data_IF_640715409592
#
_entry.id   IF_640715409592
#
_cell.length_a   1.000
_cell.length_b   1.000
_cell.length_c   1.000
_cell.angle_alpha   90.00
_cell.angle_beta   90.00
_cell.angle_gamma   90.00
#
_symmetry.space_group_name_H-M   'P 1'
#
loop_
_entity.id
_entity.type
_entity.pdbx_description
1 polymer ?
#
# COMPACT_ATOMS: atom_id res chain seq x y z
N UNK A 1 -18.19 2.13 -4.84
CA UNK A 1 -18.27 1.08 -6.39
C UNK A 1 -16.87 0.99 -6.60
N UNK A 2 -16.69 0.18 -7.55
CA UNK A 2 -15.66 0.16 -9.06
C UNK A 2 -15.88 -0.31 -9.90
N UNK A 3 -16.37 0.24 -11.31
CA UNK A 3 -16.36 -0.32 -12.60
C UNK A 3 -15.32 -0.12 -12.90
N UNK A 4 -14.87 -1.50 -13.29
CA UNK A 4 -14.01 -1.37 -14.96
C UNK A 4 -14.87 -1.75 -16.28
N UNK A 5 -13.68 -0.68 -16.79
CA UNK A 5 -14.13 -0.78 -18.29
C UNK A 5 -13.07 -0.85 -19.31
N UNK A 6 -13.56 -2.34 -20.24
CA UNK A 6 -12.38 -2.53 -21.51
C UNK A 6 -11.66 -1.79 -22.02
N UNK A 7 -12.61 -0.23 -22.92
CA UNK A 7 -12.35 0.34 -23.65
C UNK A 7 -12.59 1.69 -22.99
N UNK A 8 -11.51 3.18 -23.54
CA UNK A 8 -12.02 4.10 -23.27
C UNK A 8 -13.43 4.60 -23.64
N UNK A 9 -13.94 3.99 -24.81
CA UNK A 9 -15.48 4.40 -25.05
C UNK A 9 -16.27 4.29 -24.28
N UNK A 10 -16.47 2.80 -24.02
CA UNK A 10 -17.06 2.38 -23.16
C UNK A 10 -16.69 3.20 -21.38
N UNK A 11 -15.44 3.57 -20.99
CA UNK A 11 -15.14 4.18 -19.72
C UNK A 11 -15.99 5.53 -20.00
N UNK A 12 -15.80 6.38 -21.32
CA UNK A 12 -16.30 7.43 -21.39
C UNK A 12 -18.23 7.56 -21.33
N UNK A 13 -18.50 6.44 -21.97
CA UNK A 13 -20.21 6.14 -21.73
C UNK A 13 -20.28 6.05 -20.61
N UNK A 14 -19.90 5.11 -19.58
CA UNK A 14 -20.13 4.86 -18.47
C UNK A 14 -19.94 6.19 -17.06
N UNK A 15 -18.87 7.41 -17.61
CA UNK A 15 -18.80 8.29 -17.16
C UNK A 15 -19.89 9.31 -16.89
N UNK A 16 -20.52 9.28 -18.47
CA UNK A 16 -21.77 10.31 -18.36
C UNK A 16 -22.70 9.30 -18.12
N UNK A 17 -23.06 8.26 -17.38
CA UNK A 17 -24.01 7.73 -16.85
C UNK A 17 -24.11 7.61 -15.76
N UNK A 18 -22.73 8.02 -15.08
CA UNK A 18 -22.13 7.75 -13.79
C UNK A 18 -23.69 8.19 -12.68
N UNK A 19 -23.69 9.67 -12.84
CA UNK A 19 -24.44 10.60 -12.15
C UNK A 19 -25.76 9.84 -12.16
N UNK A 20 -26.57 9.49 -13.28
CA UNK A 20 -27.65 8.83 -13.41
C UNK A 20 -27.71 7.27 -12.32
N UNK A 21 -26.77 6.64 -12.50
CA UNK A 21 -26.20 5.81 -11.27
C UNK A 21 -26.72 6.17 -9.95
N UNK A 22 -26.08 6.84 -9.88
CA UNK A 22 -25.83 7.75 -8.28
C UNK A 22 -27.35 7.55 -7.84
N UNK A 23 -28.07 8.72 -8.54
CA UNK A 23 -29.97 9.07 -8.73
C UNK A 23 -30.30 7.75 -8.47
N UNK A 24 -30.16 6.46 -9.01
CA UNK A 24 -30.90 5.28 -8.83
C UNK A 24 -30.65 4.49 -7.66
N UNK A 25 -29.29 4.87 -7.33
CA UNK A 25 -28.98 3.95 -6.20
C UNK A 25 -29.53 4.93 -4.87
N UNK A 26 -29.55 6.63 -4.42
CA UNK A 26 -30.41 7.04 -4.03
C UNK A 26 -31.75 6.95 -3.73
N UNK A 27 -32.70 6.78 -4.76
CA UNK A 27 -33.99 6.28 -5.28
C UNK A 27 -33.92 4.78 -4.78
N UNK A 28 -33.19 3.92 -4.83
CA UNK A 28 -33.43 2.37 -4.46
C UNK A 28 -33.26 2.66 -3.01
N UNK A 29 -32.58 3.24 -2.29
CA UNK A 29 -32.04 3.07 -1.09
C UNK A 29 -32.67 4.51 -0.03
N UNK A 30 -33.38 4.91 -0.59
CA UNK A 30 -34.66 5.61 -0.11
C UNK A 30 -36.08 4.32 0.16
N UNK A 31 -36.14 3.94 -1.19
CA UNK A 31 -37.35 3.15 -1.13
C UNK A 31 -37.11 1.63 -0.21
N UNK A 32 -35.99 1.04 -0.02
CA UNK A 32 -35.88 -0.10 0.11
C UNK A 32 -35.45 0.43 1.65
N UNK A 33 -35.78 -0.65 3.07
CA UNK A 33 -35.47 -0.20 4.49
C UNK A 33 -33.83 0.02 4.34
N UNK A 34 -32.83 0.51 3.51
CA UNK A 34 -31.00 0.42 3.55
C UNK A 34 -30.99 1.59 3.76
N UNK A 35 -31.25 2.42 4.57
CA UNK A 35 -31.33 3.96 4.71
C UNK A 35 -29.67 4.39 5.25
N UNK A 36 -28.75 2.96 5.67
CA UNK A 36 -27.85 3.21 6.57
C UNK A 36 -26.48 3.29 5.15
N UNK A 37 -26.96 2.84 4.14
CA UNK A 37 -26.26 2.65 2.92
C UNK A 37 -26.04 3.77 1.65
N UNK A 38 -25.00 4.51 2.04
CA UNK A 38 -24.44 5.84 1.25
C UNK A 38 -23.51 5.12 0.33
N UNK A 39 -23.52 5.80 -0.64
CA UNK A 39 -22.87 5.79 -2.18
C UNK A 39 -21.64 6.45 -1.96
N UNK A 40 -21.16 7.01 -1.46
CA UNK A 40 -19.78 8.56 -1.65
C UNK A 40 -18.91 8.35 -2.15
N UNK A 41 -18.62 7.14 -3.37
CA UNK A 41 -17.70 7.69 -4.64
C UNK A 41 -18.33 6.48 -5.77
N UNK A 42 -18.02 6.91 -6.72
CA UNK A 42 -18.03 5.96 -7.55
C UNK A 42 -16.80 6.31 -8.81
N UNK A 43 -16.05 5.10 -8.80
CA UNK A 43 -14.81 5.11 -9.36
C UNK A 43 -14.73 4.15 -10.87
N UNK A 44 -14.37 4.70 -11.73
CA UNK A 44 -14.53 4.00 -13.09
C UNK A 44 -13.01 4.03 -13.65
N UNK A 45 -12.36 2.81 -13.97
CA UNK A 45 -11.37 2.25 -14.19
C UNK A 45 -11.41 2.22 -15.27
N UNK A 46 -10.36 2.48 -16.39
CA UNK A 46 -10.53 1.59 -18.09
C UNK A 46 -9.14 0.80 -17.51
N UNK A 47 -10.11 -0.63 -17.47
CA UNK A 47 -8.46 -1.73 -18.07
C UNK A 47 -8.52 -2.04 -19.31
N UNK A 48 -7.65 -1.37 -19.99
CA UNK A 48 -7.46 -1.89 -21.26
C UNK A 48 -7.10 -3.58 -21.86
N UNK A 49 -7.69 -4.12 -22.41
CA UNK A 49 -7.55 -5.29 -22.94
C UNK A 49 -6.11 -5.53 -23.34
N UNK A 50 -5.28 -5.01 -22.59
CA UNK A 50 -3.66 -5.35 -23.03
C UNK A 50 -3.10 -6.57 -22.61
N UNK A 51 -3.55 -7.78 -23.89
CA UNK A 51 -2.35 -8.60 -24.01
C UNK A 51 -0.92 -7.89 -23.99
N UNK A 52 0.39 -8.37 -22.88
CA UNK A 52 1.73 -7.41 -22.97
C UNK A 52 1.07 -6.57 -21.89
N UNK A 53 0.30 -5.57 -21.02
CA UNK A 53 0.76 -4.55 -20.15
C UNK A 53 0.97 -5.42 -18.87
N UNK A 54 2.04 -5.16 -18.71
CA UNK A 54 3.14 -5.60 -17.01
C UNK A 54 2.50 -4.16 -16.38
N UNK A 55 2.06 -4.00 -15.17
CA UNK A 55 1.90 -3.16 -14.34
C UNK A 55 3.35 -2.50 -14.18
N UNK A 56 3.69 -0.91 -15.34
CA UNK A 56 5.20 -0.69 -14.06
C UNK A 56 5.23 -1.69 -12.61
N UNK A 57 6.65 -2.37 -12.95
CA UNK A 57 6.92 -2.75 -11.35
C UNK A 57 7.27 -1.54 -10.51
N UNK A 58 7.15 -0.89 -9.69
CA UNK A 58 7.24 -0.17 -8.63
C UNK A 58 8.88 0.47 -9.05
N UNK A 59 9.48 1.19 -10.15
CA UNK A 59 10.65 1.28 -9.74
C UNK A 59 10.77 1.78 -8.83
N UNK A 60 11.28 0.63 -7.72
CA UNK A 60 11.82 0.85 -6.30
C UNK A 60 12.59 1.99 -6.13
N UNK A 61 11.67 3.00 -5.29
CA UNK A 61 11.55 4.09 -4.97
C UNK A 61 12.96 3.99 -3.95
N UNK A 62 14.04 3.98 -4.64
CA UNK A 62 15.24 3.93 -3.53
C UNK A 62 14.85 5.49 -2.89
N UNK A 63 14.25 5.10 -1.75
CA UNK A 63 14.18 6.13 -0.66
C UNK A 63 15.90 6.15 -0.30
N UNK A 64 15.86 7.78 -1.44
CA UNK A 64 17.60 8.48 -0.71
C UNK A 64 17.91 7.59 0.14
N UNK A 65 18.61 7.37 -0.10
CA UNK A 65 19.38 6.64 1.16
C UNK A 65 19.13 7.47 2.56
N UNK A 66 18.17 6.70 3.23
CA UNK A 66 17.95 7.62 4.68
C UNK A 66 19.55 7.59 5.08
N UNK A 67 20.35 8.20 4.64
CA UNK A 67 21.39 8.85 5.51
C UNK A 67 21.59 9.07 6.68
N UNK A 68 21.67 7.96 7.51
CA UNK A 68 21.57 7.95 9.23
C UNK A 68 20.23 6.93 9.42
N UNK A 69 20.26 5.41 9.08
CA UNK A 69 19.83 4.46 9.88
C UNK A 69 20.71 4.74 11.54
N UNK A 70 19.85 4.64 12.53
CA UNK A 70 19.89 4.67 13.60
C UNK A 70 21.21 3.78 13.41
N UNK A 71 21.98 3.44 14.97
CA UNK A 71 22.54 2.72 15.32
C UNK A 71 21.93 1.85 16.07
N UNK A 72 22.29 0.49 16.03
CA UNK A 72 22.29 -0.38 17.42
C UNK A 72 21.62 0.24 18.61
N UNK A 73 23.18 0.39 18.89
CA UNK A 73 22.97 1.50 19.97
C UNK A 73 21.95 2.32 20.40
N UNK A 74 21.56 3.08 19.41
CA UNK A 74 21.12 4.01 20.06
C UNK A 74 19.68 3.70 19.80
N UNK A 75 19.37 2.34 19.52
CA UNK A 75 17.97 2.11 19.51
C UNK A 75 17.81 1.56 20.98
N UNK A 76 18.98 0.58 20.94
CA UNK A 76 18.91 0.22 22.21
C UNK A 76 18.89 1.12 23.41
N UNK A 77 19.60 2.31 23.45
CA UNK A 77 19.15 3.50 24.62
C UNK A 77 17.92 4.11 25.04
N UNK A 78 17.21 3.74 23.46
CA UNK A 78 15.57 4.36 23.26
C UNK A 78 14.86 2.98 24.03
N UNK A 79 15.12 1.71 23.58
CA UNK A 79 14.17 1.02 23.82
C UNK A 79 14.96 0.59 25.84
N UNK A 80 15.67 1.11 26.29
CA UNK A 80 15.76 1.12 27.53
C UNK A 80 14.61 2.62 28.41
N UNK A 81 14.68 3.22 27.77
CA UNK A 81 14.14 4.45 28.26
C UNK A 81 12.62 4.69 28.12
N UNK A 82 12.06 3.27 27.58
CA UNK A 82 10.68 3.15 27.14
C UNK A 82 9.84 2.32 27.98
N UNK A 83 9.30 2.19 28.80
CA UNK A 83 8.39 1.27 29.78
C UNK A 83 7.77 0.28 28.60
N UNK A 84 7.16 -1.05 28.77
CA UNK A 84 6.35 -2.19 28.36
C UNK A 84 5.44 -1.57 27.53
N UNK A 85 5.88 -1.25 26.51
CA UNK A 85 4.71 -0.73 25.32
C UNK A 85 4.84 -1.50 23.88
N UNK A 86 4.15 -1.16 23.45
CA UNK A 86 3.86 -1.61 21.96
C UNK A 86 5.24 -1.10 20.48
N UNK A 87 5.61 0.04 21.46
CA UNK A 87 6.77 1.15 21.04
C UNK A 87 8.02 0.04 20.79
N UNK A 88 8.42 0.00 22.65
CA UNK A 88 9.36 -0.88 22.73
C UNK A 88 9.54 -2.07 22.57
N UNK A 89 8.34 -3.18 22.06
CA UNK A 89 8.25 -4.05 20.70
C UNK A 89 8.67 -3.79 19.50
N UNK A 90 8.46 -2.27 18.80
CA UNK A 90 8.64 -2.62 17.91
C UNK A 90 9.91 -2.04 17.14
N UNK A 91 10.48 -0.90 18.41
CA UNK A 91 11.60 -0.86 17.98
C UNK A 91 12.98 -2.15 18.60
N UNK A 92 13.05 -3.01 19.45
CA UNK A 92 13.62 -4.35 19.28
C UNK A 92 13.00 -5.32 17.83
N UNK A 93 11.87 -5.25 17.18
CA UNK A 93 11.81 -6.10 16.05
C UNK A 93 12.39 -5.22 14.71
N UNK A 94 12.79 -3.78 15.04
CA UNK A 94 14.03 -3.42 14.18
C UNK A 94 15.39 -3.81 14.67
N UNK A 95 15.89 -3.84 15.64
CA UNK A 95 17.27 -4.22 16.09
C UNK A 95 17.29 -5.63 15.69
N UNK A 96 16.40 -6.66 15.43
CA UNK A 96 16.54 -7.82 15.72
C UNK A 96 16.63 -8.40 13.77
N UNK A 97 15.82 -7.31 13.47
CA UNK A 97 15.84 -7.24 11.31
C UNK A 97 17.38 -6.54 11.14
N UNK A 98 17.93 -5.56 11.83
CA UNK A 98 19.10 -5.00 11.29
C UNK A 98 19.91 -6.08 11.58
N UNK A 99 20.52 -6.65 12.53
CA UNK A 99 21.28 -7.53 13.17
C UNK A 99 21.17 -8.80 12.01
N UNK A 100 20.05 -9.35 11.69
CA UNK A 100 20.08 -10.61 10.78
C UNK A 100 20.39 -10.20 9.37
N UNK A 101 20.69 -8.63 8.83
CA UNK A 101 20.96 -8.60 7.79
C UNK A 101 22.37 -8.03 7.92
N UNK A 102 23.50 -7.85 8.87
CA UNK A 102 24.21 -7.02 9.10
C UNK A 102 25.21 -9.05 9.08
N UNK A 103 24.53 -9.93 9.89
CA UNK A 103 25.00 -11.70 9.73
C UNK A 103 25.12 -11.88 8.41
N UNK A 104 24.14 -11.95 7.71
CA UNK A 104 24.07 -12.00 6.45
C UNK A 104 25.37 -11.29 5.02
N UNK A 105 25.39 -10.11 5.74
CA UNK A 105 25.82 -9.90 4.58
C UNK A 105 27.20 -9.87 4.89
N UNK A 106 27.84 -10.38 6.15
CA UNK A 106 29.06 -11.06 6.77
C UNK A 106 29.34 -11.98 5.84
N UNK A 107 28.51 -12.99 6.33
CA UNK A 107 28.37 -14.17 5.45
C UNK A 107 28.91 -14.28 3.80
N UNK A 108 28.16 -13.43 3.38
CA UNK A 108 28.18 -12.98 1.58
C UNK A 108 29.62 -12.94 1.49
N UNK A 109 30.39 -12.06 1.79
CA UNK A 109 31.58 -11.50 1.48
C UNK A 109 32.38 -12.69 2.64
N UNK A 110 32.02 -13.42 2.98
CA UNK A 110 33.04 -14.54 3.46
C UNK A 110 33.44 -15.59 2.13
N UNK A 111 32.20 -16.23 1.59
CA UNK A 111 32.03 -16.49 0.28
C UNK A 111 32.73 -16.21 -1.34
N UNK A 112 32.83 -14.84 -1.37
CA UNK A 112 33.87 -13.98 -2.29
C UNK A 112 35.24 -14.39 -2.07
N UNK A 113 35.34 -14.74 -1.06
CA UNK A 113 37.04 -14.66 -1.00
C UNK A 113 37.62 -15.95 -0.63
N UNK A 114 37.06 -16.93 -1.10
CA UNK A 114 37.05 -18.66 -1.53
C UNK A 114 36.99 -19.18 -2.71
#
# INVERSE_FOLDING_TARGET
MVIAAANGAIATNLKAYSPRLLENFRNVLEKKTMKEQEVTSIRIVVQPEISTWRPPTPTSIKLASAKTSMSTQQLDDLAKKLDDSPLKRAISKIQAKQEAKSKRALTDKKKLQE
#
